data_IF_991989500983
#
_entry.id   IF_991989500983
#
_cell.length_a   1.000
_cell.length_b   1.000
_cell.length_c   1.000
_cell.angle_alpha   90.00
_cell.angle_beta   90.00
_cell.angle_gamma   90.00
#
_symmetry.space_group_name_H-M   'P 1'
#
loop_
_entity.id
_entity.type
_entity.pdbx_description
1 polymer ?
#
# COMPACT_ATOMS: atom_id res chain seq x y z
N UNK A 1 15.83 -33.60 9.51
CA UNK A 1 14.55 -33.15 8.71
C UNK A 1 13.44 -32.95 8.53
N UNK A 2 12.39 -33.79 9.24
CA UNK A 2 10.91 -33.74 10.09
C UNK A 2 11.09 -32.07 10.73
N UNK A 3 11.33 -32.32 11.64
CA UNK A 3 11.28 -30.42 12.36
C UNK A 3 11.84 -29.37 11.28
N UNK A 4 12.70 -29.40 10.44
CA UNK A 4 12.68 -28.58 9.67
C UNK A 4 11.80 -28.19 8.86
N UNK A 5 11.03 -29.47 7.91
CA UNK A 5 9.66 -28.86 7.25
C UNK A 5 8.54 -28.96 8.40
N UNK A 6 8.70 -28.86 9.48
CA UNK A 6 7.40 -28.61 10.13
C UNK A 6 7.37 -27.05 10.79
N UNK A 7 8.58 -27.12 10.88
CA UNK A 7 8.71 -25.01 10.72
C UNK A 7 8.63 -24.77 9.33
N UNK A 8 8.95 -25.13 8.52
CA UNK A 8 8.34 -24.59 7.77
C UNK A 8 7.25 -24.20 7.08
N UNK A 9 6.23 -25.19 7.41
CA UNK A 9 4.81 -25.36 6.89
C UNK A 9 4.36 -24.44 8.33
N UNK A 10 5.12 -24.26 9.50
CA UNK A 10 4.64 -23.45 10.17
C UNK A 10 4.55 -22.66 10.27
N UNK A 11 5.26 -21.71 9.57
CA UNK A 11 5.92 -20.51 9.38
C UNK A 11 5.33 -19.77 8.65
N UNK A 12 4.80 -20.44 7.43
CA UNK A 12 4.42 -20.06 6.48
C UNK A 12 3.06 -18.75 6.87
N UNK A 13 2.74 -17.52 6.77
CA UNK A 13 2.06 -16.57 7.61
C UNK A 13 0.84 -16.83 6.43
N UNK A 14 -0.55 -17.91 7.27
CA UNK A 14 -1.43 -18.02 6.49
C UNK A 14 -2.63 -16.89 6.30
N UNK A 15 -2.27 -15.63 6.88
CA UNK A 15 -2.87 -14.85 7.23
C UNK A 15 -3.10 -13.87 6.09
N UNK A 16 -2.12 -13.63 5.08
CA UNK A 16 -2.30 -13.10 4.20
C UNK A 16 -1.50 -13.75 2.73
N UNK A 17 -2.48 -14.58 2.51
CA UNK A 17 -2.33 -15.55 1.01
C UNK A 17 -2.79 -14.59 0.04
N UNK A 18 -2.41 -13.54 -0.48
CA UNK A 18 -2.56 -12.33 -1.69
C UNK A 18 -2.55 -14.16 -2.75
N UNK A 19 -3.22 -14.44 -3.34
CA UNK A 19 -3.66 -15.10 -4.71
C UNK A 19 -2.85 -14.68 -5.96
N UNK A 20 -1.40 -14.50 -6.03
CA UNK A 20 -0.99 -14.11 -6.98
C UNK A 20 -1.25 -14.67 -8.59
N UNK A 21 -2.58 -15.29 -8.59
CA UNK A 21 -2.79 -15.35 -9.57
C UNK A 21 -3.49 -14.27 -9.95
N UNK A 22 -3.23 -13.26 -11.22
CA UNK A 22 -3.63 -12.49 -11.88
C UNK A 22 -5.16 -12.24 -11.96
N UNK A 23 -5.66 -12.01 -10.83
CA UNK A 23 -7.23 -11.84 -10.84
C UNK A 23 -7.15 -10.15 -11.63
N UNK A 24 -7.68 -9.89 -12.56
CA UNK A 24 -7.93 -8.44 -13.62
C UNK A 24 -8.36 -7.38 -12.46
N UNK A 25 -7.91 -6.33 -12.16
CA UNK A 25 -7.76 -4.89 -11.59
C UNK A 25 -9.54 -4.97 -12.10
N UNK A 26 -9.79 -4.68 -10.62
CA UNK A 26 -11.74 -3.56 -10.68
C UNK A 26 -11.77 -2.63 -11.71
N UNK A 27 -12.73 -2.36 -12.68
CA UNK A 27 -12.18 -1.40 -13.35
C UNK A 27 -12.31 -0.28 -12.62
N UNK A 28 -12.97 0.21 -11.32
CA UNK A 28 -12.34 1.38 -10.67
C UNK A 28 -11.07 1.10 -10.02
N UNK A 29 -10.49 0.32 -9.95
CA UNK A 29 -8.90 0.49 -9.76
C UNK A 29 -8.03 0.83 -11.22
N UNK A 30 -8.57 0.50 -11.98
CA UNK A 30 -8.08 0.26 -13.25
C UNK A 30 -7.66 1.60 -13.57
N UNK A 31 -8.77 2.14 -13.56
CA UNK A 31 -9.30 3.82 -14.09
C UNK A 31 -7.99 4.67 -13.31
N UNK A 32 -7.96 4.46 -11.90
CA UNK A 32 -6.83 5.12 -11.00
C UNK A 32 -5.41 4.74 -11.24
N UNK A 33 -4.96 3.62 -11.59
CA UNK A 33 -3.79 2.97 -11.86
C UNK A 33 -3.56 3.62 -13.65
N UNK A 34 -4.55 3.78 -14.48
CA UNK A 34 -4.13 4.66 -15.81
C UNK A 34 -4.00 5.74 -15.71
N UNK A 35 -4.43 6.54 -14.88
CA UNK A 35 -4.23 8.24 -14.76
C UNK A 35 -3.31 8.75 -14.75
N UNK A 36 -3.40 10.32 -15.31
CA UNK A 36 -1.87 10.71 -14.90
C UNK A 36 -1.84 11.15 -13.71
N UNK A 37 -0.60 11.01 -13.41
CA UNK A 37 0.16 11.69 -12.37
C UNK A 37 0.25 10.43 -11.84
N UNK A 38 -0.10 8.92 -11.74
CA UNK A 38 0.29 7.79 -11.51
C UNK A 38 0.68 7.32 -10.81
N UNK A 39 2.39 7.49 -11.70
CA UNK A 39 3.64 7.35 -11.51
C UNK A 39 4.27 7.62 -10.33
N UNK A 40 3.72 9.07 -10.38
CA UNK A 40 4.48 9.89 -9.28
C UNK A 40 3.92 9.40 -7.86
N UNK A 41 2.60 9.34 -8.40
CA UNK A 41 1.93 8.57 -6.43
C UNK A 41 2.31 7.52 -5.70
N UNK A 42 2.79 6.58 -7.08
CA UNK A 42 3.82 5.38 -6.74
C UNK A 42 4.43 5.48 -6.05
N UNK A 43 5.62 6.18 -6.39
CA UNK A 43 6.53 6.59 -5.80
C UNK A 43 6.34 7.10 -4.60
N UNK A 44 5.74 8.04 -4.23
CA UNK A 44 5.68 8.56 -3.07
C UNK A 44 5.16 7.53 -2.06
N UNK A 45 3.71 6.55 -2.61
CA UNK A 45 3.20 5.16 -1.65
C UNK A 45 4.77 4.48 -1.44
N UNK A 46 5.16 4.29 -2.91
CA UNK A 46 6.44 2.84 -2.19
C UNK A 46 7.39 3.88 -1.15
N UNK A 47 7.65 5.11 -1.37
CA UNK A 47 8.78 5.53 -0.40
C UNK A 47 8.01 6.12 1.27
N UNK A 48 6.87 6.57 1.45
CA UNK A 48 6.49 6.53 2.50
C UNK A 48 5.21 6.26 3.25
N UNK A 49 4.75 5.12 2.79
CA UNK A 49 3.10 4.08 2.82
C UNK A 49 4.06 2.66 3.05
N UNK A 50 4.71 2.18 1.97
CA UNK A 50 4.95 0.99 2.08
C UNK A 50 5.69 0.26 2.93
N UNK A 51 6.39 0.60 3.81
CA UNK A 51 7.58 0.17 4.70
C UNK A 51 6.21 -0.50 5.76
N UNK A 52 5.42 0.26 6.25
CA UNK A 52 4.36 -0.23 7.26
C UNK A 52 2.84 -1.09 6.06
N UNK A 53 2.78 -0.17 5.49
CA UNK A 53 1.56 -1.43 4.69
C UNK A 53 2.36 -1.91 3.39
N UNK A 54 2.82 -2.88 4.08
CA UNK A 54 3.48 -4.49 3.16
C UNK A 54 2.42 -5.66 3.82
N UNK A 55 2.79 -6.86 3.08
CA UNK A 55 2.48 -8.01 3.56
C UNK A 55 3.44 -8.59 4.83
N UNK A 56 5.25 -7.81 4.69
CA UNK A 56 5.87 -8.05 5.49
C UNK A 56 6.13 -6.60 6.01
N UNK A 57 5.55 -5.89 7.03
CA UNK A 57 5.88 -5.05 7.76
C UNK A 57 7.46 -4.44 7.83
N UNK A 58 7.86 -3.71 7.34
CA UNK A 58 9.55 -3.29 7.87
C UNK A 58 9.72 -2.33 9.07
N UNK A 59 8.42 -1.55 9.68
CA UNK A 59 8.85 -0.55 10.47
C UNK A 59 8.42 -1.36 12.25
N UNK A 60 9.64 -1.22 13.17
CA UNK A 60 9.01 -1.27 14.29
C UNK A 60 8.70 -2.92 14.40
N UNK A 61 7.73 -3.28 15.41
CA UNK A 61 7.28 -4.33 16.18
C UNK A 61 5.37 -5.07 15.08
N UNK A 62 5.61 -4.39 14.03
CA UNK A 62 4.15 -4.72 13.25
C UNK A 62 4.10 -6.12 12.72
N UNK A 63 3.91 -7.07 12.94
CA UNK A 63 3.51 -8.01 12.48
C UNK A 63 2.87 -7.98 11.28
N UNK A 64 1.83 -7.05 11.00
CA UNK A 64 0.84 -7.01 10.06
C UNK A 64 0.64 -5.60 9.41
N UNK A 65 -0.10 -5.46 8.28
CA UNK A 65 -0.02 -4.42 7.94
C UNK A 65 -1.07 -3.66 8.41
N UNK A 66 -1.38 -2.20 8.95
CA UNK A 66 -2.59 -1.71 9.84
C UNK A 66 -3.50 -2.18 9.04
N UNK A 67 -4.66 -1.86 9.33
CA UNK A 67 -6.36 -2.18 8.59
C UNK A 67 -6.03 -3.46 7.73
N UNK A 68 -4.86 -4.47 7.65
CA UNK A 68 -4.78 -5.12 6.47
C UNK A 68 -4.77 -4.33 4.95
N UNK A 69 -4.11 -3.07 5.02
CA UNK A 69 -3.96 -2.18 3.71
C UNK A 69 -2.29 -2.47 3.51
N UNK A 70 -2.10 -3.06 2.26
CA UNK A 70 -1.09 -3.48 1.42
C UNK A 70 -1.11 -2.44 0.58
N UNK A 71 -0.02 -1.85 0.18
CA UNK A 71 0.68 -0.75 -0.76
C UNK A 71 2.19 -1.13 -2.12
N UNK A 72 2.11 -2.21 -1.88
CA UNK A 72 3.40 -3.12 -2.20
C UNK A 72 3.47 -2.82 -3.95
N UNK A 73 2.31 -3.05 -4.60
CA UNK A 73 1.74 -3.13 -6.23
C UNK A 73 1.10 -2.23 -6.31
N UNK A 74 1.28 -1.61 -7.65
CA UNK A 74 0.28 -0.45 -8.63
C UNK A 74 -1.36 -1.12 -8.53
N UNK A 75 -1.72 -2.20 -8.54
CA UNK A 75 -3.09 -3.23 -8.35
C UNK A 75 -3.17 -2.53 -6.87
N UNK A 76 -2.74 -2.80 -5.56
CA UNK A 76 -2.95 -2.63 -4.27
C UNK A 76 -3.19 -0.92 -4.17
N UNK A 77 -2.22 -0.16 -4.36
CA UNK A 77 -2.18 1.61 -4.38
C UNK A 77 -3.81 2.06 -4.99
N UNK A 78 -3.95 1.45 -6.50
CA UNK A 78 -5.29 1.67 -7.14
C UNK A 78 -6.34 1.16 -6.04
N UNK A 79 -6.54 -0.15 -5.99
CA UNK A 79 -7.43 -0.38 -5.06
C UNK A 79 -8.07 0.51 -4.11
N UNK A 80 -7.03 0.88 -3.31
CA UNK A 80 -7.12 2.49 -2.06
C UNK A 80 -6.50 3.55 -2.18
N UNK A 81 -7.00 3.87 -3.44
CA UNK A 81 -6.99 5.51 -4.09
C UNK A 81 -7.78 6.59 -3.18
N UNK A 82 -8.84 5.89 -2.98
CA UNK A 82 -9.72 6.78 -1.93
C UNK A 82 -9.41 7.25 -0.75
N UNK A 83 -8.75 6.08 0.21
CA UNK A 83 -8.05 5.72 1.61
C UNK A 83 -7.16 6.44 1.20
N UNK A 84 -6.10 6.40 0.67
CA UNK A 84 -4.70 7.12 0.20
C UNK A 84 -5.01 9.13 0.03
N UNK A 85 -6.21 9.06 -0.53
CA UNK A 85 -6.55 10.70 -0.92
C UNK A 85 -7.06 11.21 0.56
N UNK A 86 -8.05 10.47 1.24
CA UNK A 86 -8.67 10.83 2.32
C UNK A 86 -7.43 11.11 3.55
N UNK A 87 -6.81 10.04 4.01
CA UNK A 87 -5.44 9.43 4.86
C UNK A 87 -3.78 10.72 4.48
N UNK A 88 -3.58 10.48 3.59
CA UNK A 88 -2.54 10.94 3.20
C UNK A 88 -2.58 12.38 2.05
N UNK A 89 -3.34 12.73 1.30
CA UNK A 89 -3.98 13.82 0.63
C UNK A 89 -4.56 14.54 1.22
N UNK A 90 -5.20 14.61 1.68
CA UNK A 90 -6.50 15.56 1.79
C UNK A 90 -6.22 15.64 3.59
N UNK A 91 -6.23 14.91 4.65
CA UNK A 91 -5.85 15.26 5.93
C UNK A 91 -4.10 14.82 5.95
N UNK A 92 -3.86 15.40 7.14
CA UNK A 92 -2.45 14.41 7.97
C UNK A 92 -2.09 13.26 8.34
N UNK A 93 -3.66 12.52 8.70
CA UNK A 93 -3.43 11.66 9.42
C UNK A 93 -2.16 10.43 9.27
N UNK A 94 -1.95 10.16 7.65
CA UNK A 94 -0.98 9.52 7.64
C UNK A 94 -0.17 10.60 6.82
N UNK A 95 1.59 9.83 6.70
CA UNK A 95 2.26 9.12 7.50
C UNK A 95 1.80 9.18 9.06
N UNK A 96 1.47 8.45 10.47
CA UNK A 96 1.75 8.86 11.38
C UNK A 96 2.60 9.94 12.14
N UNK A 97 2.16 11.09 12.98
CA UNK A 97 3.32 11.99 13.31
C UNK A 97 4.37 12.35 11.91
N UNK A 98 3.69 12.33 10.94
CA UNK A 98 4.64 12.61 9.50
C UNK A 98 6.02 11.68 9.35
N UNK A 99 6.11 10.08 10.33
CA UNK A 99 7.49 9.96 10.44
C UNK A 99 8.52 9.59 9.37
N UNK A 100 7.39 9.35 8.11
CA UNK A 100 8.10 9.01 6.43
C UNK A 100 8.43 10.21 5.98
N UNK A 101 8.04 11.52 6.38
CA UNK A 101 8.43 12.79 5.91
C UNK A 101 7.62 13.32 4.63
N UNK A 102 6.50 12.94 4.79
CA UNK A 102 5.65 12.88 3.91
C UNK A 102 5.44 15.09 3.34
N UNK A 103 5.80 15.52 2.51
CA UNK A 103 5.70 16.33 2.21
C UNK A 103 4.33 16.99 1.87
N UNK A 104 3.79 18.41 1.71
CA UNK A 104 3.02 18.87 0.85
C UNK A 104 2.90 18.42 -1.10
N UNK A 105 4.28 18.90 -1.02
CA UNK A 105 3.79 19.00 -3.05
C UNK A 105 3.70 17.38 -2.88
N UNK A 106 4.14 16.33 -2.42
CA UNK A 106 3.99 15.18 -2.32
C UNK A 106 2.36 15.00 -1.68
N UNK A 107 2.28 15.27 -0.79
CA UNK A 107 0.48 15.74 -0.56
C UNK A 107 -0.51 16.09 -1.70
N UNK A 108 -0.19 17.16 -2.66
CA UNK A 108 -0.79 17.74 -3.42
C UNK A 108 -1.09 16.89 -4.81
N UNK A 109 0.31 16.70 -5.40
CA UNK A 109 0.50 14.90 -6.06
C UNK A 109 -1.12 13.81 -5.87
N UNK A 110 -1.12 13.59 -4.69
CA UNK A 110 -2.01 12.10 -4.58
C UNK A 110 -3.07 13.05 -4.99
N UNK A 111 -3.45 14.13 -4.03
CA UNK A 111 -4.61 15.33 -4.50
C UNK A 111 -5.45 15.39 -5.74
N UNK A 112 -4.38 15.73 -6.76
CA UNK A 112 -4.18 16.07 -7.93
C UNK A 112 -4.91 14.60 -8.90
N UNK A 113 -4.15 13.49 -8.44
CA UNK A 113 -3.98 12.35 -9.15
C UNK A 113 -5.92 11.84 -8.72
N UNK A 114 -6.32 11.99 -7.08
CA UNK A 114 -7.46 11.35 -7.34
C UNK A 114 -8.55 11.92 -7.83
N UNK A 115 -8.46 13.23 -8.43
CA UNK A 115 -9.68 14.09 -8.20
C UNK A 115 -9.28 14.00 -9.97
N UNK A 116 -8.17 13.85 -10.59
CA UNK A 116 -8.29 13.43 -12.21
C UNK A 116 -8.40 11.87 -12.74
N UNK A 117 -8.06 11.50 -11.84
CA UNK A 117 -8.64 9.90 -11.98
C UNK A 117 -10.25 9.53 -12.26
#
# INVERSE_FOLDING_TARGET
>A
MVIFLLIVFLSVPRAFTYDATAEAMPPAAARHAEAEGFAAVRDVVQSRCAMCHAAEPGWGNLYWPPKGVMLETDAQIAAHAREIYLQAGLSRAMPPANITGLTEEERALIRAWYRGS
#
